data_IF_381020061491
#
_entry.id   IF_381020061491
#
_cell.length_a   1.000
_cell.length_b   1.000
_cell.length_c   1.000
_cell.angle_alpha   90.00
_cell.angle_beta   90.00
_cell.angle_gamma   90.00
#
_symmetry.space_group_name_H-M   'P 1'
#
loop_
_entity.id
_entity.type
_entity.pdbx_description
1 polymer ?
#
# COMPACT_ATOMS: atom_id res chain seq x y z
N UNK A 1 12.58 -14.86 25.69
CA UNK A 1 12.73 -14.80 24.23
C UNK A 1 13.11 -14.07 23.63
N UNK A 2 13.98 -14.08 22.88
CA UNK A 2 14.88 -13.14 22.08
C UNK A 2 14.34 -12.35 21.21
N UNK A 3 14.72 -10.81 21.74
CA UNK A 3 14.07 -9.75 21.13
C UNK A 3 14.94 -8.30 20.12
N UNK A 4 14.49 -7.85 19.36
CA UNK A 4 15.41 -7.11 18.84
C UNK A 4 14.85 -5.51 18.31
N UNK A 5 14.95 -4.60 17.79
CA UNK A 5 13.89 -3.22 17.40
C UNK A 5 13.05 -3.59 16.44
N UNK A 6 12.99 -4.72 15.37
CA UNK A 6 11.74 -5.30 14.92
C UNK A 6 10.87 -6.01 15.42
N UNK A 7 11.23 -6.47 16.71
CA UNK A 7 10.49 -7.17 17.57
C UNK A 7 8.90 -6.19 17.59
N UNK A 8 8.05 -6.98 17.24
CA UNK A 8 6.57 -6.15 17.53
C UNK A 8 5.75 -6.10 19.33
N UNK A 9 5.79 -5.11 19.53
CA UNK A 9 5.35 -4.93 21.21
C UNK A 9 4.44 -5.44 21.42
N UNK A 10 3.45 -5.98 20.64
CA UNK A 10 2.52 -7.40 21.18
C UNK A 10 2.91 -8.37 21.52
N UNK A 11 4.13 -9.11 20.99
CA UNK A 11 4.63 -10.14 21.10
C UNK A 11 5.56 -10.42 22.35
N UNK A 12 6.04 -9.05 22.29
CA UNK A 12 7.15 -8.63 23.86
C UNK A 12 5.97 -9.10 25.32
N UNK A 13 4.74 -8.16 24.86
CA UNK A 13 3.84 -7.80 25.85
C UNK A 13 2.99 -9.56 26.16
N UNK A 14 2.85 -10.38 25.38
CA UNK A 14 2.70 -11.56 25.44
C UNK A 14 2.84 -12.62 26.09
N UNK A 15 4.67 -12.62 25.88
CA UNK A 15 5.48 -12.73 25.92
C UNK A 15 5.35 -12.78 27.39
N UNK A 16 5.47 -11.77 28.39
CA UNK A 16 5.82 -11.06 29.45
C UNK A 16 5.04 -9.71 29.70
N UNK A 17 3.75 -9.92 30.94
CA UNK A 17 3.24 -8.97 31.11
C UNK A 17 3.89 -7.36 31.86
N UNK A 18 5.16 -7.75 32.39
CA UNK A 18 5.65 -6.89 32.85
C UNK A 18 6.38 -5.75 31.73
N UNK A 19 6.59 -6.43 30.61
CA UNK A 19 6.69 -5.14 29.33
C UNK A 19 5.75 -4.15 29.37
N UNK A 20 4.50 -4.22 29.81
CA UNK A 20 3.67 -3.00 29.72
C UNK A 20 4.75 -1.72 30.79
N UNK A 21 4.98 -1.98 31.75
CA UNK A 21 5.41 -1.27 32.67
C UNK A 21 6.41 -0.80 32.69
N UNK A 22 7.15 -1.79 32.28
CA UNK A 22 9.17 -1.55 31.52
C UNK A 22 8.81 -0.03 30.44
N UNK A 23 8.10 -0.76 29.65
CA UNK A 23 7.91 0.37 28.78
C UNK A 23 7.26 1.69 28.98
N UNK A 24 5.94 1.64 29.36
CA UNK A 24 5.17 2.85 30.43
C UNK A 24 5.92 3.56 31.40
N UNK A 25 6.93 3.01 31.63
CA UNK A 25 7.84 4.04 33.13
C UNK A 25 8.91 5.11 31.88
N UNK A 26 9.20 4.50 30.52
CA UNK A 26 10.18 5.13 30.28
C UNK A 26 9.56 6.39 29.35
N UNK A 27 8.71 6.86 29.24
CA UNK A 27 8.19 8.02 29.10
C UNK A 27 6.61 7.80 28.92
N UNK A 28 5.86 9.46 29.23
CA UNK A 28 4.50 9.91 29.37
C UNK A 28 3.54 9.50 28.04
N UNK A 29 4.40 9.14 26.90
CA UNK A 29 3.83 8.68 25.77
C UNK A 29 3.35 7.08 25.94
N UNK A 30 4.01 6.64 26.64
CA UNK A 30 3.35 4.84 26.66
C UNK A 30 2.69 4.63 27.66
N UNK A 31 2.35 5.90 28.47
CA UNK A 31 1.36 5.31 29.74
C UNK A 31 -0.25 4.64 29.18
N UNK A 32 -0.40 5.11 27.80
CA UNK A 32 -1.55 4.31 26.72
C UNK A 32 -1.47 2.93 27.37
N UNK A 33 -0.60 2.30 26.69
CA UNK A 33 -0.10 0.93 27.29
C UNK A 33 -0.98 0.19 28.55
N UNK A 34 -0.78 0.90 29.76
CA UNK A 34 -1.53 0.39 30.57
C UNK A 34 -2.93 0.15 30.76
N UNK A 35 -3.71 1.09 30.06
CA UNK A 35 -4.81 0.70 29.46
C UNK A 35 -5.21 -0.97 28.36
N UNK A 36 -5.76 -1.42 28.93
CA UNK A 36 -6.15 -3.19 28.26
C UNK A 36 -6.61 -2.68 26.80
N UNK A 37 -7.73 -1.82 26.67
CA UNK A 37 -8.49 -1.63 25.14
C UNK A 37 -7.45 -1.23 24.39
N UNK A 38 -6.63 -0.08 24.87
CA UNK A 38 -5.46 0.36 23.75
C UNK A 38 -4.44 -0.06 23.61
N UNK A 39 -3.88 -0.80 24.68
CA UNK A 39 -2.91 -1.57 24.16
C UNK A 39 -3.26 -3.30 23.03
N UNK A 40 -4.54 -3.14 23.41
CA UNK A 40 -4.77 -3.99 22.24
C UNK A 40 -5.15 -3.79 21.02
N UNK A 41 -5.37 -2.71 20.75
CA UNK A 41 -5.34 -1.36 19.55
C UNK A 41 -3.95 -1.19 19.06
N UNK A 42 -2.97 -0.85 19.67
CA UNK A 42 -2.25 0.04 19.51
C UNK A 42 -0.42 -0.94 19.21
N UNK A 43 -0.64 -2.22 20.15
CA UNK A 43 1.00 -3.02 20.60
C UNK A 43 0.95 -3.70 18.95
N UNK A 44 -0.30 -4.12 18.89
CA UNK A 44 -0.09 -5.59 17.40
C UNK A 44 0.65 -4.62 16.06
N UNK A 45 0.47 -3.14 16.36
CA UNK A 45 0.69 -2.62 14.93
C UNK A 45 2.23 -1.82 15.14
N UNK A 46 3.13 -2.00 16.09
CA UNK A 46 4.17 -1.03 16.23
C UNK A 46 5.50 -2.37 16.51
N UNK A 47 6.63 -1.89 15.69
CA UNK A 47 7.95 -2.58 16.82
C UNK A 47 8.58 -1.89 17.32
N UNK A 48 9.66 -2.71 18.48
CA UNK A 48 9.94 -1.78 19.80
C UNK A 48 10.74 -1.03 18.79
N UNK A 49 11.46 -0.26 17.63
CA UNK A 49 12.07 0.48 17.25
C UNK A 49 10.96 1.59 16.76
N UNK A 50 10.33 1.38 16.34
CA UNK A 50 8.70 2.46 16.12
C UNK A 50 8.48 3.05 16.79
N UNK A 51 8.30 2.38 18.33
CA UNK A 51 7.58 2.73 19.35
C UNK A 51 8.47 3.67 19.97
N UNK A 52 9.53 3.42 20.12
CA UNK A 52 10.86 4.33 20.40
C UNK A 52 10.75 5.81 19.50
N UNK A 53 10.87 5.26 18.50
CA UNK A 53 10.53 6.97 17.63
C UNK A 53 9.41 7.73 17.68
N UNK A 54 8.35 6.93 18.24
CA UNK A 54 7.15 7.33 18.23
C UNK A 54 6.99 8.33 19.53
N UNK A 55 7.67 7.41 20.92
CA UNK A 55 7.84 8.18 22.33
C UNK A 55 8.86 9.31 22.38
N UNK A 56 9.93 9.36 21.55
CA UNK A 56 11.16 10.34 21.18
C UNK A 56 12.47 10.07 22.12
N UNK A 57 12.25 8.59 22.30
CA UNK A 57 13.46 7.56 23.15
C UNK A 57 14.33 6.87 22.24
N UNK A 58 15.19 6.55 22.69
CA UNK A 58 16.61 5.43 21.92
C UNK A 58 15.75 4.26 22.20
N UNK A 59 16.09 3.81 20.92
CA UNK A 59 15.74 2.17 20.96
C UNK A 59 16.34 1.10 21.86
N UNK A 60 17.40 1.38 21.82
CA UNK A 60 18.42 0.52 23.10
C UNK A 60 17.99 1.19 24.23
N UNK A 61 17.74 2.07 24.84
CA UNK A 61 17.22 2.11 26.00
C UNK A 61 15.69 1.70 26.68
N UNK A 62 15.17 1.31 25.23
CA UNK A 62 13.57 0.74 25.49
C UNK A 62 14.45 -0.76 25.46
N UNK A 63 14.82 -1.12 24.42
CA UNK A 63 15.83 -3.07 24.77
C UNK A 63 16.13 -3.19 26.35
N UNK A 64 16.61 -1.99 26.32
CA UNK A 64 17.20 -2.49 28.02
C UNK A 64 16.78 -1.96 29.13
N UNK A 65 15.31 -1.73 28.89
CA UNK A 65 14.29 -2.00 30.08
C UNK A 65 13.46 -3.56 30.15
N UNK A 66 13.36 -3.71 28.67
CA UNK A 66 13.14 -5.24 28.27
C UNK A 66 14.17 -6.34 29.34
N UNK A 67 15.05 -6.13 28.71
CA UNK A 67 16.34 -6.82 29.67
C UNK A 67 16.67 -7.37 30.85
N UNK A 68 15.83 -5.96 31.57
CA UNK A 68 15.63 -6.27 32.64
C UNK A 68 15.09 -7.07 33.71
N UNK A 69 14.16 -7.48 32.55
CA UNK A 69 12.89 -7.96 33.17
C UNK A 69 12.72 -9.43 32.45
N UNK A 70 13.91 -9.73 32.31
CA UNK A 70 14.36 -11.11 31.52
C UNK A 70 14.04 -11.63 29.77
N UNK A 71 13.69 -10.25 29.05
CA UNK A 71 14.05 -10.59 27.61
C UNK A 71 15.61 -11.20 27.70
N UNK A 72 16.08 -11.43 26.63
CA UNK A 72 17.62 -11.55 25.86
C UNK A 72 17.28 -11.10 24.51
N UNK A 73 18.60 -9.62 24.29
CA UNK A 73 18.70 -9.35 22.95
C UNK A 73 19.59 -10.53 22.19
N UNK A 74 18.30 -10.54 20.81
CA UNK A 74 19.77 -10.97 20.02
C UNK A 74 20.78 -10.57 19.76
N UNK A 75 21.85 -11.23 19.74
CA UNK A 75 23.33 -10.92 19.27
C UNK A 75 22.88 -10.30 17.51
N UNK A 76 22.97 -9.07 17.35
CA UNK A 76 22.50 -8.75 15.89
C UNK A 76 24.04 -8.76 16.32
N UNK A 77 24.84 -9.44 14.71
CA UNK A 77 25.84 -8.85 13.77
C UNK A 77 25.51 -7.60 13.60
N UNK A 78 26.22 -6.59 14.35
CA UNK A 78 26.86 -5.43 14.58
C UNK A 78 25.92 -4.24 14.08
N UNK A 79 25.83 -3.47 14.98
CA UNK A 79 25.37 -1.86 15.70
C UNK A 79 26.07 -1.50 13.99
N UNK A 80 25.55 -1.20 13.40
CA UNK A 80 26.51 -0.13 12.05
C UNK A 80 25.80 1.29 12.95
N UNK A 81 26.64 1.48 14.23
CA UNK A 81 26.73 2.64 14.65
C UNK A 81 28.28 3.09 13.86
N UNK A 82 27.32 3.59 12.49
CA UNK A 82 28.43 3.93 11.56
C UNK A 82 28.15 5.71 11.29
N UNK A 83 28.61 6.61 12.00
CA UNK A 83 29.21 7.61 11.19
C UNK A 83 30.17 7.20 10.57
N UNK A 84 29.32 7.26 9.71
CA UNK A 84 30.25 7.18 8.19
C UNK A 84 29.29 8.18 6.94
N UNK A 85 29.20 9.46 7.08
CA UNK A 85 29.73 9.74 5.30
C UNK A 85 30.88 9.08 5.00
N UNK A 86 30.04 8.42 3.97
CA UNK A 86 31.13 7.89 2.47
C UNK A 86 30.19 6.38 2.09
N UNK A 87 28.64 5.73 2.78
CA UNK A 87 28.04 5.12 2.04
C UNK A 87 26.72 5.24 1.73
N UNK A 88 25.90 6.14 1.66
CA UNK A 88 24.74 6.10 1.21
C UNK A 88 24.83 7.04 0.17
N UNK A 89 25.97 7.63 -0.67
CA UNK A 89 25.95 8.33 -1.73
C UNK A 89 25.65 7.02 -3.14
N UNK A 90 26.78 5.68 -2.63
CA UNK A 90 26.71 4.91 -3.91
C UNK A 90 25.54 4.28 -4.16
N UNK A 91 24.77 4.01 -2.84
CA UNK A 91 23.45 3.27 -3.50
C UNK A 91 22.39 4.32 -4.51
N UNK A 92 22.51 5.31 -3.55
CA UNK A 92 21.51 6.48 -4.28
C UNK A 92 22.04 6.77 -5.72
N UNK A 93 23.26 7.13 -6.20
CA UNK A 93 23.79 7.05 -7.45
C UNK A 93 23.55 5.49 -8.21
N UNK A 94 23.67 4.34 -7.83
CA UNK A 94 23.21 3.40 -8.44
C UNK A 94 22.16 3.40 -9.18
N UNK A 95 21.03 3.52 -7.73
CA UNK A 95 19.70 3.90 -7.99
C UNK A 95 19.53 5.15 -9.25
N UNK A 96 20.07 6.15 -9.15
CA UNK A 96 19.29 7.32 -9.95
C UNK A 96 20.97 7.04 -11.37
N UNK A 97 21.73 6.53 -11.93
CA UNK A 97 22.54 6.26 -12.68
C UNK A 97 21.66 6.84 -14.24
N UNK A 98 22.70 7.80 -14.59
CA UNK A 98 22.32 8.82 -15.88
C UNK A 98 20.97 9.05 -15.83
N UNK A 99 20.35 9.13 -14.51
CA UNK A 99 18.99 9.85 -14.16
C UNK A 99 19.07 11.95 -13.87
N UNK A 100 18.59 12.68 -14.47
CA UNK A 100 18.13 13.72 -13.90
C UNK A 100 17.25 13.87 -12.52
N UNK A 101 18.02 14.54 -11.66
CA UNK A 101 17.01 14.59 -10.48
C UNK A 101 15.68 16.01 -10.66
N UNK A 102 14.50 15.51 -10.10
CA UNK A 102 13.63 16.40 -9.90
C UNK A 102 13.14 16.56 -8.28
N UNK A 103 13.40 17.53 -7.49
CA UNK A 103 13.24 17.62 -6.39
C UNK A 103 11.77 18.29 -5.90
N UNK A 104 10.72 17.49 -5.08
CA UNK A 104 9.61 17.79 -4.85
C UNK A 104 9.61 18.22 -2.64
N UNK A 105 9.74 18.75 -2.42
CA UNK A 105 9.24 19.41 -0.60
C UNK A 105 7.68 19.01 -0.48
N UNK A 106 7.19 18.40 -0.05
CA UNK A 106 6.03 18.17 0.68
C UNK A 106 5.95 18.72 2.16
N UNK A 107 6.96 18.70 2.78
CA UNK A 107 6.71 18.73 4.33
C UNK A 107 6.09 19.88 4.47
N UNK A 108 6.05 21.51 3.39
CA UNK A 108 5.47 22.66 3.84
C UNK A 108 3.67 22.36 3.77
N UNK A 109 3.77 21.45 2.97
CA UNK A 109 2.33 21.08 2.35
C UNK A 109 1.14 20.08 3.58
N UNK A 110 2.76 19.51 4.27
CA UNK A 110 1.79 18.57 5.01
C UNK A 110 1.95 19.02 6.63
N UNK A 111 2.50 20.53 6.76
CA UNK A 111 2.82 21.54 7.29
C UNK A 111 1.55 22.43 7.91
N UNK A 112 1.00 22.36 6.88
CA UNK A 112 -0.08 23.37 6.59
C UNK A 112 -1.42 22.45 6.80
N UNK A 113 -1.54 21.24 6.56
CA UNK A 113 -2.47 19.97 6.69
C UNK A 113 -3.42 19.73 5.50
N UNK A 114 -2.24 20.27 4.69
CA UNK A 114 -2.94 19.46 3.29
C UNK A 114 -1.84 18.28 2.64
N UNK A 115 -3.16 17.86 1.57
CA UNK A 115 -2.52 16.36 0.96
C UNK A 115 -1.91 16.93 0.01
N UNK A 116 -0.60 16.20 0.02
CA UNK A 116 0.89 16.26 -1.36
C UNK A 116 0.27 15.67 -2.19
N UNK A 117 -0.69 13.88 -2.13
CA UNK A 117 -1.06 13.13 -3.07
C UNK A 117 -1.47 14.25 -4.76
N UNK A 118 -2.29 15.09 -4.86
CA UNK A 118 -2.12 15.62 -5.91
C UNK A 118 -1.00 16.27 -7.02
N UNK A 119 -0.02 17.14 -5.79
CA UNK A 119 0.71 17.83 -6.46
C UNK A 119 1.67 16.67 -7.10
N UNK A 120 2.06 15.51 -5.99
CA UNK A 120 3.17 14.39 -6.43
C UNK A 120 2.31 13.40 -8.00
N UNK A 121 0.85 13.24 -7.87
CA UNK A 121 1.17 12.70 -8.80
C UNK A 121 1.07 13.90 -10.01
N UNK A 122 0.84 14.95 -10.05
CA UNK A 122 1.30 15.48 -11.11
C UNK A 122 2.17 15.91 -11.63
N UNK A 123 3.66 15.75 -10.64
CA UNK A 123 4.81 15.44 -10.80
C UNK A 123 5.46 14.00 -11.17
N UNK A 124 4.71 13.23 -11.11
CA UNK A 124 5.24 11.43 -11.38
C UNK A 124 4.46 11.75 -13.12
N UNK A 125 3.59 12.46 -13.21
CA UNK A 125 2.82 12.17 -14.35
C UNK A 125 3.88 12.83 -15.75
N UNK A 126 4.59 13.83 -15.03
CA UNK A 126 5.52 14.78 -15.96
C UNK A 126 7.14 14.04 -15.81
N UNK A 127 7.19 12.96 -15.41
CA UNK A 127 8.38 12.38 -15.24
C UNK A 127 8.83 11.60 -16.39
N UNK A 128 9.97 12.03 -17.44
CA UNK A 128 10.51 11.36 -18.42
C UNK A 128 11.42 10.30 -18.47
N UNK A 129 11.86 9.08 -19.04
CA UNK A 129 12.51 8.07 -18.61
C UNK A 129 14.08 8.45 -18.20
N UNK A 130 14.51 9.81 -18.62
CA UNK A 130 15.82 9.87 -18.10
C UNK A 130 15.89 10.95 -16.76
N UNK A 131 14.43 10.72 -15.86
CA UNK A 131 14.60 11.38 -15.06
C UNK A 131 13.86 10.64 -13.67
N UNK A 132 13.89 11.31 -12.37
CA UNK A 132 13.99 10.84 -11.27
C UNK A 132 13.12 11.55 -10.55
N UNK A 133 12.11 11.44 -9.80
CA UNK A 133 11.45 12.55 -8.87
C UNK A 133 11.90 11.79 -7.32
N UNK A 134 12.47 12.86 -7.05
CA UNK A 134 12.95 13.16 -5.39
C UNK A 134 11.58 14.00 -4.69
N UNK A 135 11.29 12.93 -3.43
CA UNK A 135 10.32 13.51 -2.54
C UNK A 135 10.88 13.53 -1.37
N UNK A 136 11.08 14.67 -1.06
CA UNK A 136 11.24 15.43 0.46
C UNK A 136 9.78 15.37 1.76
N UNK A 137 10.09 14.23 2.32
CA UNK A 137 9.01 13.79 3.91
C UNK A 137 9.24 13.58 5.23
N UNK A 138 8.47 13.96 5.53
CA UNK A 138 9.19 13.87 7.26
C UNK A 138 8.75 12.08 7.92
N UNK A 139 8.26 11.09 6.93
CA UNK A 139 8.18 9.82 7.15
C UNK A 139 7.96 9.11 6.14
N UNK A 140 8.37 7.79 6.35
CA UNK A 140 8.32 7.23 5.59
C UNK A 140 7.44 6.86 4.56
N UNK A 141 6.93 7.04 3.04
CA UNK A 141 5.82 7.57 2.58
C UNK A 141 4.82 6.02 1.98
N UNK A 142 5.17 4.92 2.74
CA UNK A 142 5.12 3.48 2.75
C UNK A 142 3.88 3.53 2.01
N UNK A 143 2.85 3.70 2.15
CA UNK A 143 1.39 3.59 0.94
C UNK A 143 1.85 4.45 -0.31
N UNK A 144 2.34 4.81 -0.36
CA UNK A 144 2.85 6.04 -1.40
C UNK A 144 3.20 4.97 -2.30
N UNK A 145 4.79 4.63 -1.74
CA UNK A 145 5.84 3.82 -2.38
C UNK A 145 4.69 2.82 -3.40
N UNK A 146 4.30 1.59 -2.42
CA UNK A 146 3.28 0.57 -2.81
C UNK A 146 2.30 1.25 -3.99
N UNK A 147 1.85 2.12 -4.57
CA UNK A 147 0.77 2.58 -4.92
C UNK A 147 1.63 3.19 -6.74
N UNK A 148 2.58 3.61 -6.22
CA UNK A 148 3.68 3.98 -7.64
C UNK A 148 4.68 2.98 -8.09
N UNK A 149 5.04 1.98 -7.01
CA UNK A 149 5.52 0.84 -7.65
C UNK A 149 4.24 -0.56 -8.21
N UNK A 150 3.19 -0.58 -8.22
CA UNK A 150 1.74 -0.89 -8.87
C UNK A 150 1.91 -0.06 -10.45
N UNK A 151 2.26 0.96 -10.18
CA UNK A 151 1.93 1.75 -11.70
C UNK A 151 3.14 1.56 -12.52
N UNK A 152 4.39 0.91 -11.95
CA UNK A 152 5.39 0.07 -12.93
C UNK A 152 6.34 1.33 -12.50
N UNK A 153 6.77 2.03 -11.49
CA UNK A 153 7.60 3.11 -11.28
C UNK A 153 8.52 2.36 -10.14
N UNK A 154 10.01 2.26 -10.21
CA UNK A 154 10.74 1.95 -9.22
C UNK A 154 11.20 3.13 -7.78
N UNK A 155 11.01 2.53 -6.71
CA UNK A 155 11.60 3.20 -5.64
C UNK A 155 12.65 3.21 -4.63
N UNK A 156 13.58 3.95 -3.99
CA UNK A 156 13.87 4.20 -3.65
C UNK A 156 14.00 5.04 -1.83
N UNK A 157 13.95 4.65 -0.79
CA UNK A 157 14.64 5.63 0.32
C UNK A 157 15.29 5.71 1.01
N UNK A 158 16.40 6.95 0.90
CA UNK A 158 17.18 7.10 2.01
C UNK A 158 17.11 8.30 3.02
N UNK A 159 17.45 8.15 4.40
CA UNK A 159 17.08 8.96 4.97
C UNK A 159 18.16 10.14 5.62
N UNK A 160 18.33 11.10 5.41
CA UNK A 160 19.13 12.57 5.73
C UNK A 160 18.58 13.31 6.56
N UNK A 161 19.69 13.78 7.64
CA UNK A 161 19.55 14.13 8.92
C UNK A 161 18.08 14.45 9.26
N UNK A 162 17.25 13.42 9.23
CA UNK A 162 15.89 12.91 9.53
C UNK A 162 14.89 13.46 8.51
N UNK A 163 15.35 13.82 7.17
CA UNK A 163 14.22 13.72 6.46
C UNK A 163 14.41 12.85 5.24
N UNK A 164 13.26 11.98 4.89
CA UNK A 164 13.37 10.74 4.38
C UNK A 164 13.25 11.43 2.77
N UNK A 165 13.73 11.16 1.70
CA UNK A 165 14.29 11.36 0.43
C UNK A 165 13.69 10.05 -0.51
N UNK A 166 12.60 10.00 -0.65
CA UNK A 166 12.26 9.32 -1.51
C UNK A 166 12.31 9.37 -3.03
N UNK A 167 12.95 8.98 -3.83
CA UNK A 167 13.05 8.43 -5.38
C UNK A 167 12.11 8.08 -5.55
N UNK A 168 11.59 8.37 -7.04
CA UNK A 168 10.83 7.36 -8.05
C UNK A 168 11.72 7.31 -9.77
N UNK A 169 11.23 6.29 -9.88
CA UNK A 169 12.06 6.03 -11.64
C UNK A 169 11.10 5.23 -12.48
N UNK A 170 11.00 5.81 -13.67
CA UNK A 170 10.19 4.83 -14.64
C UNK A 170 11.10 3.41 -15.04
N UNK A 171 10.23 2.79 -14.27
CA UNK A 171 10.94 0.78 -14.04
C UNK A 171 11.77 0.52 -15.38
N UNK A 172 11.82 1.51 -16.43
CA UNK A 172 12.71 0.98 -17.39
C UNK A 172 12.10 -0.46 -18.19
N UNK A 173 10.67 -0.44 -18.59
CA UNK A 173 10.40 -1.03 -19.58
C UNK A 173 9.26 -0.08 -20.89
N UNK A 174 10.16 0.18 -21.88
CA UNK A 174 9.47 0.56 -22.90
C UNK A 174 10.12 -0.19 -23.68
N UNK A 175 9.78 -0.79 -24.91
CA UNK A 175 8.79 -1.03 -25.71
C UNK A 175 7.61 -2.04 -24.99
N UNK A 176 6.24 -1.70 -24.72
CA UNK A 176 5.30 -1.36 -26.12
C UNK A 176 3.94 -1.09 -25.38
N UNK A 177 2.95 -0.11 -26.02
CA UNK A 177 1.46 -0.40 -25.53
C UNK A 177 1.67 -2.06 -26.18
N UNK A 178 0.92 -2.71 -25.22
CA UNK A 178 0.71 -4.16 -25.30
C UNK A 178 0.21 -3.99 -23.98
N UNK A 179 -1.01 -3.91 -23.91
CA UNK A 179 -1.84 -5.09 -23.23
C UNK A 179 -1.59 -6.45 -22.80
N UNK A 180 -0.61 -6.34 -21.72
CA UNK A 180 -0.56 -8.37 -21.46
C UNK A 180 0.07 -8.43 -20.18
N UNK A 181 -0.84 -9.25 -19.13
CA UNK A 181 -1.67 -10.01 -19.01
C UNK A 181 -1.33 -10.54 -17.44
N UNK A 182 -1.69 -9.86 -16.60
CA UNK A 182 -1.81 -9.82 -15.53
C UNK A 182 -2.52 -9.20 -14.64
N UNK A 183 -3.14 -8.16 -14.86
CA UNK A 183 -3.92 -7.78 -14.11
C UNK A 183 -5.29 -7.96 -14.17
N UNK A 184 -6.04 -8.62 -13.37
CA UNK A 184 -7.48 -9.07 -13.39
C UNK A 184 -8.66 -7.80 -14.28
N UNK A 185 -7.84 -6.18 -13.40
CA UNK A 185 -9.01 -5.64 -13.83
C UNK A 185 -8.62 -4.49 -14.94
N UNK A 186 -9.26 -4.45 -16.04
CA UNK A 186 -9.13 -3.54 -17.29
C UNK A 186 -9.47 -2.71 -17.77
N UNK A 187 -9.33 -1.64 -18.21
CA UNK A 187 -10.70 -0.90 -18.62
C UNK A 187 -10.51 -0.48 -19.68
N UNK A 188 -12.01 -0.68 -20.27
CA UNK A 188 -11.90 -0.78 -21.62
C UNK A 188 -13.05 0.40 -21.92
N UNK A 189 -12.98 0.82 -23.77
CA UNK A 189 -14.04 1.39 -24.43
C UNK A 189 -14.98 1.01 -24.05
N UNK A 190 -16.36 1.14 -25.13
CA UNK A 190 -17.50 0.80 -24.94
C UNK A 190 -17.78 -0.28 -25.91
N UNK A 191 -17.02 -0.11 -27.32
CA UNK A 191 -16.89 -0.81 -28.18
C UNK A 191 -16.40 -2.16 -28.15
N UNK A 192 -15.35 -2.55 -27.39
CA UNK A 192 -14.26 -3.33 -26.43
C UNK A 192 -15.52 -4.26 -25.88
N UNK A 193 -15.96 -3.56 -25.05
CA UNK A 193 -17.08 -3.72 -23.80
C UNK A 193 -18.73 -4.66 -24.59
N UNK A 194 -18.96 -3.97 -25.66
CA UNK A 194 -20.23 -4.70 -26.31
C UNK A 194 -19.47 -5.70 -26.86
N UNK A 195 -18.53 -5.54 -27.30
CA UNK A 195 -17.44 -7.04 -28.08
C UNK A 195 -17.74 -8.26 -26.76
N UNK A 196 -17.51 -8.04 -25.77
CA UNK A 196 -16.82 -8.52 -24.98
C UNK A 196 -18.05 -9.47 -24.44
N UNK A 197 -18.84 -8.91 -23.95
CA UNK A 197 -20.78 -8.88 -23.46
C UNK A 197 -21.38 -10.23 -24.48
N UNK A 198 -21.09 -9.42 -25.49
CA UNK A 198 -21.81 -10.48 -26.77
C UNK A 198 -20.86 -11.18 -27.37
N UNK A 199 -19.69 -11.81 -27.22
CA UNK A 199 -19.26 -13.09 -27.44
C UNK A 199 -18.78 -13.91 -26.14
N UNK A 200 -19.57 -13.75 -24.72
CA UNK A 200 -19.25 -14.36 -23.73
C UNK A 200 -20.01 -15.26 -23.65
N UNK A 201 -18.88 -16.79 -24.17
CA UNK A 201 -19.80 -18.32 -23.96
C UNK A 201 -20.49 -18.38 -22.55
N UNK A 202 -20.70 -17.54 -21.64
CA UNK A 202 -21.70 -18.22 -20.31
C UNK A 202 -22.87 -17.55 -20.26
N UNK A 203 -23.53 -17.53 -19.08
CA UNK A 203 -24.87 -16.92 -18.93
C UNK A 203 -24.21 -15.56 -18.65
N UNK A 204 -25.26 -14.80 -19.05
CA UNK A 204 -24.86 -13.04 -18.27
C UNK A 204 -26.27 -12.66 -16.89
N UNK A 205 -25.25 -12.18 -16.39
CA UNK A 205 -26.42 -11.85 -15.08
C UNK A 205 -26.25 -10.30 -14.91
N UNK A 206 -27.18 -9.83 -15.16
CA UNK A 206 -27.26 -7.88 -14.99
C UNK A 206 -27.86 -7.83 -13.71
N UNK A 207 -27.00 -6.35 -13.26
CA UNK A 207 -27.34 -5.95 -11.97
C UNK A 207 -27.55 -4.22 -12.23
N UNK A 208 -28.19 -3.09 -11.30
CA UNK A 208 -28.40 -1.69 -11.66
C UNK A 208 -27.83 -1.33 -9.97
N UNK A 209 -26.84 -0.95 -10.04
CA UNK A 209 -26.58 -0.57 -8.52
C UNK A 209 -26.99 1.17 -8.35
N UNK A 210 -27.54 1.72 -9.12
CA UNK A 210 -27.24 3.46 -9.40
C UNK A 210 -28.03 3.49 -8.10
N UNK A 211 -29.14 2.98 -8.03
CA UNK A 211 -30.49 3.51 -7.01
C UNK A 211 -30.00 3.33 -5.58
N UNK A 212 -28.88 2.79 -5.52
CA UNK A 212 -28.56 2.53 -3.95
C UNK A 212 -27.79 3.35 -3.47
N UNK A 213 -27.99 3.22 -2.16
CA UNK A 213 -26.95 4.18 -0.90
C UNK A 213 -25.57 3.90 -0.60
N UNK A 214 -23.86 4.59 -0.10
CA UNK A 214 -23.45 4.01 0.01
C UNK A 214 -23.34 3.40 1.77
N UNK A 215 -22.65 2.13 1.79
CA UNK A 215 -22.17 1.07 1.05
C UNK A 215 -22.96 0.25 0.27
N UNK A 216 -24.01 -0.13 -0.16
CA UNK A 216 -25.38 -1.10 -0.54
C UNK A 216 -24.50 -1.76 -1.40
N UNK A 217 -24.24 -0.59 -2.68
CA UNK A 217 -23.70 -1.22 -4.12
C UNK A 217 -22.91 -2.17 -3.79
N UNK A 218 -21.53 -2.12 -3.00
CA UNK A 218 -20.82 -2.84 -2.97
C UNK A 218 -20.98 -4.16 -2.22
N UNK A 219 -22.09 -4.42 -1.25
CA UNK A 219 -22.15 -5.32 -0.70
C UNK A 219 -22.78 -5.96 -1.22
N UNK A 220 -24.26 -6.07 -2.03
CA UNK A 220 -24.78 -6.49 -2.70
C UNK A 220 -24.48 -7.05 -4.17
N UNK A 221 -22.80 -6.66 -4.83
CA UNK A 221 -22.31 -6.83 -5.79
C UNK A 221 -21.32 -8.14 -5.38
N UNK A 222 -20.72 -8.28 -3.77
CA UNK A 222 -20.43 -8.86 -3.39
C UNK A 222 -20.48 -10.52 -3.16
N UNK A 223 -22.26 -10.20 -2.84
CA UNK A 223 -22.76 -11.36 -2.60
C UNK A 223 -23.04 -12.12 -3.89
N UNK A 224 -23.44 -11.34 -4.94
CA UNK A 224 -23.67 -12.12 -6.27
C UNK A 224 -22.60 -12.64 -6.54
N UNK A 225 -21.48 -12.04 -6.55
CA UNK A 225 -20.01 -12.59 -6.77
C UNK A 225 -19.99 -13.82 -5.97
N UNK A 226 -20.08 -13.93 -4.72
CA UNK A 226 -19.97 -15.47 -3.98
C UNK A 226 -20.71 -16.38 -4.53
N UNK A 227 -21.67 -15.78 -4.94
CA UNK A 227 -22.89 -17.05 -5.39
C UNK A 227 -22.15 -17.03 -7.63
N UNK A 228 -21.70 -16.69 -7.85
CA UNK A 228 -20.75 -16.59 -9.67
C UNK A 228 -20.59 -17.74 -9.83
N UNK A 229 -21.27 -18.51 -10.83
CA UNK A 229 -20.55 -19.87 -11.25
C UNK A 229 -19.67 -19.51 -12.10
N UNK A 230 -18.60 -20.85 -12.17
CA UNK A 230 -17.63 -20.29 -13.14
C UNK A 230 -18.29 -19.84 -14.83
N UNK A 231 -19.19 -20.40 -15.34
CA UNK A 231 -19.43 -19.62 -16.56
C UNK A 231 -20.77 -18.86 -16.76
N UNK A 232 -20.73 -17.74 -15.55
CA UNK A 232 -21.43 -16.92 -15.60
C UNK A 232 -20.67 -15.83 -15.72
N UNK A 233 -21.26 -14.64 -16.45
CA UNK A 233 -20.91 -13.40 -16.09
C UNK A 233 -21.49 -12.11 -15.56
N UNK A 234 -20.98 -11.51 -14.62
CA UNK A 234 -21.84 -10.27 -14.07
C UNK A 234 -21.96 -9.04 -14.76
N UNK A 235 -23.14 -8.18 -15.50
CA UNK A 235 -23.02 -7.18 -16.13
C UNK A 235 -23.34 -6.32 -14.74
N UNK A 236 -23.02 -5.12 -14.61
CA UNK A 236 -22.93 -4.13 -13.26
C UNK A 236 -22.80 -2.51 -13.92
N UNK A 237 -24.43 -2.24 -13.82
CA UNK A 237 -24.45 -0.66 -13.91
C UNK A 237 -24.32 -0.09 -12.80
N UNK A 238 -23.44 0.96 -12.63
CA UNK A 238 -22.67 1.61 -11.53
C UNK A 238 -22.57 3.13 -11.36
N UNK A 239 -22.71 4.02 -10.60
CA UNK A 239 -22.74 5.52 -10.43
C UNK A 239 -21.12 5.91 -11.12
N UNK A 240 -20.20 5.59 -10.10
CA UNK A 240 -18.92 5.71 -10.62
C UNK A 240 -17.85 4.72 -10.50
N UNK A 241 -16.74 4.69 -10.38
CA UNK A 241 -15.75 3.32 -10.57
C UNK A 241 -15.60 2.82 -8.85
N UNK A 242 -16.04 1.59 -8.49
CA UNK A 242 -16.22 1.01 -7.25
C UNK A 242 -14.87 0.75 -6.90
N UNK A 243 -14.06 2.27 -6.46
CA UNK A 243 -12.35 2.15 -5.85
C UNK A 243 -11.91 0.81 -4.80
N UNK A 244 -13.26 0.54 -3.90
CA UNK A 244 -13.01 0.14 -2.48
C UNK A 244 -13.50 -1.48 -2.93
N UNK A 245 -14.29 -1.47 -3.97
CA UNK A 245 -14.20 -3.10 -4.50
C UNK A 245 -13.52 -3.58 -5.14
N UNK A 246 -12.54 -2.84 -6.21
CA UNK A 246 -11.15 -3.47 -6.70
C UNK A 246 -10.24 -4.39 -6.38
N UNK A 247 -10.20 -3.83 -5.01
CA UNK A 247 -8.98 -4.90 -4.43
C UNK A 247 -9.95 -6.81 -3.81
N UNK A 248 -11.06 -6.42 -3.73
CA UNK A 248 -12.01 -7.66 -3.15
C UNK A 248 -12.11 -8.73 -4.73
N UNK A 249 -12.00 -8.09 -5.63
CA UNK A 249 -12.22 -9.02 -7.10
C UNK A 249 -10.90 -8.90 -7.49
N UNK A 250 -9.40 -8.52 -7.56
CA UNK A 250 -7.96 -8.80 -7.21
C UNK A 250 -8.44 -10.01 -6.28
N UNK A 251 -8.53 -9.95 -5.14
CA UNK A 251 -8.41 -11.02 -4.33
C UNK A 251 -9.01 -12.40 -4.71
N UNK A 252 -9.99 -12.09 -5.38
CA UNK A 252 -10.62 -13.10 -5.59
C UNK A 252 -10.63 -13.90 -7.11
N UNK A 253 -9.41 -13.46 -7.69
CA UNK A 253 -8.48 -13.55 -8.41
C UNK A 253 -9.68 -13.78 -10.08
N UNK A 254 -10.58 -12.49 -10.07
CA UNK A 254 -11.68 -11.98 -10.60
C UNK A 254 -11.24 -11.11 -12.26
N UNK A 255 -11.69 -11.75 -13.44
CA UNK A 255 -11.61 -10.85 -13.87
C UNK A 255 -12.68 -9.36 -14.18
N UNK A 256 -12.29 -8.54 -14.64
CA UNK A 256 -13.12 -7.51 -13.98
C UNK A 256 -12.69 -6.00 -14.90
N UNK A 257 -13.30 -6.31 -16.56
CA UNK A 257 -13.53 -4.76 -17.22
C UNK A 257 -14.63 -3.86 -17.04
N UNK A 258 -13.97 -2.32 -16.95
CA UNK A 258 -14.83 -1.36 -16.35
C UNK A 258 -15.00 -0.27 -17.91
N UNK A 259 -15.99 -0.20 -18.10
CA UNK A 259 -16.33 0.47 -19.37
C UNK A 259 -16.97 2.41 -18.31
N UNK A 260 -16.22 3.26 -18.50
CA UNK A 260 -16.69 4.84 -17.78
C UNK A 260 -17.66 5.33 -19.46
N UNK A 261 -18.73 5.44 -19.04
CA UNK A 261 -19.47 6.12 -20.11
C UNK A 261 -19.34 7.27 -20.20
N UNK A 262 -19.93 7.84 -18.81
CA UNK A 262 -20.13 9.26 -18.06
C UNK A 262 -20.59 9.53 -16.93
N UNK A 263 -20.04 11.00 -16.84
CA UNK A 263 -20.35 11.45 -15.23
C UNK A 263 -21.79 10.74 -13.92
N UNK A 264 -21.48 9.70 -13.58
CA UNK A 264 -23.30 8.76 -13.37
C UNK A 264 -23.23 7.60 -13.86
N UNK A 265 -22.56 7.32 -14.94
CA UNK A 265 -22.52 5.72 -15.72
C UNK A 265 -20.91 4.84 -15.96
N UNK A 266 -20.93 4.03 -15.17
CA UNK A 266 -20.02 3.14 -15.66
C UNK A 266 -20.71 1.90 -15.52
N UNK A 267 -20.11 0.99 -16.57
CA UNK A 267 -20.45 -0.16 -16.70
C UNK A 267 -19.21 -1.36 -16.34
N UNK A 268 -19.93 -2.18 -15.83
CA UNK A 268 -18.23 -3.54 -15.13
C UNK A 268 -19.20 -4.49 -15.49
N UNK A 269 -18.42 -5.42 -16.14
CA UNK A 269 -18.24 -6.68 -16.58
C UNK A 269 -17.24 -7.66 -15.94
N UNK A 270 -17.79 -8.63 -14.96
CA UNK A 270 -17.23 -9.46 -13.96
C UNK A 270 -17.18 -10.97 -14.29
N UNK A 271 -16.07 -11.73 -14.52
CA UNK A 271 -16.20 -12.97 -15.49
C UNK A 271 -14.89 -13.67 -14.42
N UNK A 272 -15.05 -14.97 -14.36
CA UNK A 272 -14.18 -16.00 -13.75
C UNK A 272 -13.06 -16.06 -14.92
N UNK A 273 -11.44 -16.09 -14.67
CA UNK A 273 -10.28 -16.16 -15.74
C UNK A 273 -10.75 -17.44 -16.35
N UNK A 274 -10.86 -18.53 -15.70
CA UNK A 274 -11.07 -20.03 -16.82
C UNK A 274 -12.84 -20.59 -16.68
N UNK A 275 -13.05 -19.59 -18.04
CA UNK A 275 -14.28 -20.16 -18.77
C UNK A 275 -14.44 -21.30 -19.48
N UNK A 276 -14.91 -21.83 -18.98
CA UNK A 276 -14.89 -23.41 -19.62
C UNK A 276 -15.71 -23.17 -21.26
N UNK A 277 -15.70 -23.49 -22.48
CA UNK A 277 -16.18 -23.00 -23.42
C UNK A 277 -17.51 -24.24 -23.38
N UNK A 278 -18.93 -23.88 -22.92
CA UNK A 278 -19.90 -25.33 -23.11
C UNK A 278 -19.65 -26.31 -24.76
N UNK A 279 -19.06 -27.35 -24.48
CA UNK A 279 -19.13 -28.34 -25.50
C UNK A 279 -20.36 -28.19 -26.16
N UNK A 280 -20.76 -28.16 -27.03
CA UNK A 280 -21.99 -28.58 -27.81
C UNK A 280 -22.81 -29.77 -27.24
#
# INVERSE_FOLDING_TARGET
MRINGNTKVSKVIKENKEAIEAIASLNSHFTKLRNPILRRLLAPRVSIAEAAKIGKCEVQEMLNALVKIGFELEENVKENTQSNSLGENDEVKDFLVNLSVISLDVRPILAKGEDPFNVLQKALKKLNKNEALEVLIDFEPIPLIRIQEKKGFLSFTTVKDGVYHTYFKSGGTAEKETENQNKSIKKIDESQYNRLVEEYPGIIKTMDVRNLEMPEPMIRILEVIQELEENTGLKIYHKRIPQHLLPELEDKNLNTFICPISEGNVMLFITHKNVQSRNK
#
